data_IF_133774721343
#
_entry.id   IF_133774721343
#
_cell.length_a   1.000
_cell.length_b   1.000
_cell.length_c   1.000
_cell.angle_alpha   90.00
_cell.angle_beta   90.00
_cell.angle_gamma   90.00
#
_symmetry.space_group_name_H-M   'P 1'
#
loop_
_entity.id
_entity.type
_entity.pdbx_description
1 polymer ?
#
# COMPACT_ATOMS: atom_id res chain seq x y z
N UNK A 1 12.50 14.42 -2.75
CA UNK A 1 11.30 14.29 -4.20
C UNK A 1 10.02 13.97 -3.42
N UNK A 2 8.69 14.25 -4.09
CA UNK A 2 7.31 13.27 -3.26
C UNK A 2 7.19 12.40 -4.39
N UNK A 3 6.96 11.59 -3.65
CA UNK A 3 6.24 10.23 -3.85
C UNK A 3 4.72 10.32 -3.49
N UNK A 4 3.68 10.05 -4.30
CA UNK A 4 2.36 10.00 -3.86
C UNK A 4 1.95 8.38 -4.41
N UNK A 5 1.20 7.89 -3.05
CA UNK A 5 0.84 6.33 -2.87
C UNK A 5 -0.34 6.74 -3.12
N UNK A 6 -1.28 5.71 -3.74
CA UNK A 6 -2.87 5.88 -3.82
C UNK A 6 -3.09 4.36 -3.40
N UNK A 7 -3.75 3.50 -2.36
CA UNK A 7 -4.43 2.84 -2.25
C UNK A 7 -5.78 2.32 -2.90
N UNK A 8 -6.01 1.47 -3.49
CA UNK A 8 -7.06 1.17 -4.51
C UNK A 8 -8.55 0.31 -3.44
N UNK A 9 -8.14 -1.01 -3.99
CA UNK A 9 -9.29 -1.89 -3.38
C UNK A 9 -8.21 -3.39 -2.88
N UNK A 10 -8.65 -3.78 -1.99
CA UNK A 10 -8.26 -5.33 -2.14
C UNK A 10 -9.59 -6.38 -2.15
N UNK A 11 -9.65 -7.58 -2.68
CA UNK A 11 -10.91 -8.50 -3.35
C UNK A 11 -10.22 -9.71 -2.69
N UNK A 12 -10.94 -10.23 -2.34
CA UNK A 12 -11.22 -11.81 -1.95
C UNK A 12 -10.27 -11.71 -0.43
N UNK A 13 -10.44 -11.19 0.61
CA UNK A 13 -9.84 -11.19 1.84
C UNK A 13 -10.27 -12.18 2.43
N UNK A 14 -9.33 -12.90 3.49
CA UNK A 14 -9.92 -14.01 4.57
C UNK A 14 -11.13 -13.20 5.34
N UNK A 15 -12.19 -13.82 5.52
CA UNK A 15 -13.24 -13.48 6.76
C UNK A 15 -12.75 -13.67 7.66
N UNK A 16 -11.95 -12.87 8.87
CA UNK A 16 -11.83 -13.39 10.01
C UNK A 16 -13.05 -13.45 10.93
N UNK A 17 -13.98 -12.49 10.85
CA UNK A 17 -15.06 -12.62 11.61
C UNK A 17 -15.92 -13.51 11.83
N UNK A 18 -16.38 -13.71 12.73
CA UNK A 18 -17.59 -15.21 12.81
C UNK A 18 -18.66 -15.20 11.77
N UNK A 19 -18.77 -13.67 11.45
CA UNK A 19 -19.66 -13.46 10.14
C UNK A 19 -19.69 -13.48 8.68
N UNK A 20 -18.59 -14.21 8.65
CA UNK A 20 -17.79 -14.48 7.49
C UNK A 20 -17.44 -13.03 6.66
N UNK A 21 -17.31 -12.38 7.29
CA UNK A 21 -17.02 -10.57 6.94
C UNK A 21 -15.35 -10.49 7.69
N UNK A 22 -14.67 -8.99 7.15
CA UNK A 22 -13.74 -8.42 8.08
C UNK A 22 -13.96 -7.36 8.12
N UNK A 23 -13.25 -6.26 8.68
CA UNK A 23 -13.20 -4.85 9.11
C UNK A 23 -11.49 -4.51 8.47
N UNK A 24 -11.29 -4.33 7.47
CA UNK A 24 -10.12 -4.50 6.62
C UNK A 24 -9.82 -3.04 6.96
N UNK A 25 -8.34 -2.88 6.93
CA UNK A 25 -7.79 -1.32 6.95
C UNK A 25 -6.24 -1.42 6.40
N UNK A 26 -5.54 -0.81 5.45
CA UNK A 26 -4.72 -1.17 5.22
C UNK A 26 -3.48 0.45 5.69
N UNK A 27 -2.21 -0.25 6.28
CA UNK A 27 -0.78 0.17 6.85
C UNK A 27 0.41 0.56 5.94
N UNK A 28 0.64 1.50 5.41
CA UNK A 28 1.62 1.95 4.30
C UNK A 28 2.70 2.22 5.18
N UNK A 29 3.75 1.33 5.11
CA UNK A 29 4.88 1.73 5.68
C UNK A 29 6.27 2.07 4.92
N UNK A 30 7.33 3.20 4.78
CA UNK A 30 7.75 3.45 3.46
C UNK A 30 9.23 3.72 4.71
N UNK A 31 10.37 2.70 5.11
CA UNK A 31 11.36 2.44 5.47
C UNK A 31 12.33 3.67 5.29
N UNK A 32 12.46 3.90 3.90
CA UNK A 32 13.74 4.92 3.35
C UNK A 32 12.67 6.10 3.28
N UNK A 33 11.67 6.64 4.10
CA UNK A 33 11.47 8.06 4.55
C UNK A 33 10.91 7.83 6.11
N UNK A 34 11.92 8.68 6.72
CA UNK A 34 11.83 8.98 8.46
C UNK A 34 10.67 8.75 8.69
N UNK A 35 10.98 7.32 9.48
CA UNK A 35 9.61 6.61 9.96
C UNK A 35 7.67 7.22 9.47
N UNK A 36 7.57 6.89 8.06
CA UNK A 36 6.67 7.39 7.17
C UNK A 36 5.77 5.86 7.40
N UNK A 37 4.51 6.03 8.05
CA UNK A 37 3.73 5.40 8.08
C UNK A 37 2.20 5.49 8.26
N UNK A 38 1.25 5.13 7.36
CA UNK A 38 -0.31 6.00 7.33
C UNK A 38 -0.78 4.68 6.96
N UNK A 39 -2.08 5.09 8.04
CA UNK A 39 -3.31 4.05 7.95
C UNK A 39 -4.48 4.78 7.00
N UNK A 40 -4.76 3.71 6.24
CA UNK A 40 -6.87 4.00 5.63
C UNK A 40 -7.31 4.36 6.57
N UNK A 41 -8.63 4.01 6.09
CA UNK A 41 -9.86 3.86 7.14
C UNK A 41 -10.38 2.76 7.23
N UNK A 42 -10.47 2.22 8.29
CA UNK A 42 -11.11 0.67 7.86
C UNK A 42 -12.47 1.05 7.63
N UNK A 43 -12.68 -0.10 6.38
CA UNK A 43 -14.25 -0.43 6.07
C UNK A 43 -14.67 -1.88 6.87
N UNK A 44 -15.73 -1.41 7.52
CA UNK A 44 -17.11 -2.40 8.54
C UNK A 44 -17.32 -3.67 7.50
N UNK A 45 -17.18 -4.89 7.77
CA UNK A 45 -17.95 -5.91 7.62
C UNK A 45 -17.88 -6.24 5.76
N UNK A 46 -16.51 -6.43 5.27
CA UNK A 46 -16.50 -6.43 4.05
C UNK A 46 -15.23 -7.50 3.29
N UNK A 47 -15.00 -8.08 2.44
CA UNK A 47 -14.18 -8.99 2.35
C UNK A 47 -13.40 -8.36 1.24
N UNK A 48 -14.13 -6.96 0.17
CA UNK A 48 -13.60 -6.36 -0.55
C UNK A 48 -13.48 -4.99 -0.57
N UNK A 49 -12.42 -4.66 0.12
CA UNK A 49 -12.46 -3.26 0.64
C UNK A 49 -12.10 -2.30 -0.93
N UNK A 50 -12.40 -0.88 -0.28
CA UNK A 50 -12.10 -0.14 -1.49
C UNK A 50 -11.84 1.21 -0.75
N UNK A 51 -10.78 1.79 -0.64
CA UNK A 51 -10.06 3.20 0.45
C UNK A 51 -10.28 4.36 -0.57
N UNK A 52 -9.63 3.57 -1.93
CA UNK A 52 -9.69 5.06 -2.68
C UNK A 52 -8.47 6.25 -2.47
N UNK A 53 -7.85 5.88 -1.29
CA UNK A 53 -6.89 6.94 -0.45
C UNK A 53 -6.23 7.21 -1.43
N UNK A 54 -5.17 8.20 -1.35
CA UNK A 54 -3.70 8.84 -1.89
C UNK A 54 -3.22 9.47 -0.55
N UNK A 55 -2.14 8.99 -0.49
CA UNK A 55 -0.82 9.01 0.62
C UNK A 55 0.24 10.15 0.26
N UNK A 56 0.67 10.92 0.54
CA UNK A 56 2.16 11.57 -0.28
C UNK A 56 3.33 11.56 0.68
N UNK A 57 4.47 11.38 0.22
CA UNK A 57 5.40 11.25 1.12
C UNK A 57 6.53 11.74 0.53
N UNK A 58 7.58 12.95 1.01
CA UNK A 58 8.59 13.54 1.17
C UNK A 58 9.69 12.85 1.47
N UNK A 59 10.38 12.18 0.75
CA UNK A 59 11.54 11.43 0.74
C UNK A 59 12.56 11.77 -0.06
N UNK A 60 13.85 10.88 0.67
CA UNK A 60 15.31 10.92 -0.29
C UNK A 60 14.92 10.02 -1.59
N UNK A 61 15.38 10.27 -2.75
CA UNK A 61 14.95 9.01 -3.46
C UNK A 61 16.06 7.70 -3.42
N UNK A 62 17.03 8.10 -2.77
CA UNK A 62 18.24 7.22 -2.45
C UNK A 62 17.91 6.13 -1.07
N UNK A 63 16.88 6.77 -0.39
CA UNK A 63 16.22 6.12 0.72
C UNK A 63 15.54 5.45 0.14
N UNK A 64 14.13 5.62 -0.26
CA UNK A 64 13.15 4.88 -0.57
C UNK A 64 13.59 4.17 -1.79
N UNK A 65 14.82 4.01 -2.30
CA UNK A 65 15.36 2.85 -3.23
C UNK A 65 16.00 1.98 -2.33
N UNK A 66 16.32 1.89 -1.35
CA UNK A 66 17.34 1.32 -0.36
C UNK A 66 15.98 0.20 -0.10
N UNK A 67 15.19 0.73 0.08
CA UNK A 67 14.10 -0.28 1.13
C UNK A 67 12.68 -0.40 0.33
N UNK A 68 11.69 -1.45 0.24
CA UNK A 68 10.82 -1.44 -0.04
C UNK A 68 9.63 -0.84 0.64
N UNK A 69 8.38 -0.34 0.08
CA UNK A 69 7.16 0.00 0.24
C UNK A 69 6.62 -0.88 1.30
N UNK A 70 6.50 -1.10 1.90
CA UNK A 70 5.74 -2.04 2.61
C UNK A 70 4.07 -2.06 2.91
N UNK A 71 3.16 -2.88 2.39
CA UNK A 71 1.70 -2.44 3.13
C UNK A 71 1.22 -3.56 3.38
N UNK A 72 0.64 -3.35 4.67
CA UNK A 72 -0.06 -4.37 5.26
C UNK A 72 -1.51 -4.01 5.66
N UNK A 73 -2.33 -5.35 5.42
CA UNK A 73 -3.82 -5.00 5.10
C UNK A 73 -4.26 -5.41 7.08
N UNK A 74 -4.78 -5.33 7.62
CA UNK A 74 -5.22 -5.61 8.98
C UNK A 74 -6.54 -5.79 9.31
N UNK A 75 -7.40 -7.22 10.14
CA UNK A 75 -8.85 -6.79 10.36
C UNK A 75 -8.55 -5.90 12.01
N UNK A 76 -9.50 -4.78 11.72
CA UNK A 76 -9.97 -3.91 13.03
C UNK A 76 -10.93 -5.20 13.88
N UNK A 77 -10.17 -5.54 15.06
CA UNK A 77 -10.75 -6.20 15.88
C UNK A 77 -11.10 -5.33 17.23
N UNK A 78 -12.31 -5.34 17.38
CA UNK A 78 -12.34 -4.15 18.99
C UNK A 78 -12.26 -5.13 20.05
N UNK A 79 -12.40 -6.54 19.80
CA UNK A 79 -12.32 -7.37 21.21
C UNK A 79 -10.88 -8.28 21.36
N UNK A 80 -10.43 -8.64 19.86
CA UNK A 80 -8.99 -8.95 20.36
C UNK A 80 -8.40 -7.93 19.17
N UNK A 81 -6.92 -8.84 19.59
CA UNK A 81 -5.95 -8.69 18.70
C UNK A 81 -6.02 -7.99 17.18
N UNK A 82 -5.33 -7.22 16.47
CA UNK A 82 -5.93 -7.05 15.21
C UNK A 82 -5.29 -8.08 13.99
N UNK A 83 -6.00 -8.55 13.37
CA UNK A 83 -5.93 -10.10 12.48
C UNK A 83 -4.59 -9.94 10.79
N UNK A 84 -3.88 -10.32 10.55
CA UNK A 84 -2.91 -10.02 9.50
C UNK A 84 -3.89 -10.58 8.65
N UNK A 85 -4.65 -10.12 7.85
CA UNK A 85 -5.28 -10.41 6.46
C UNK A 85 -4.12 -10.56 4.85
N UNK A 86 -3.19 -9.67 5.30
CA UNK A 86 -2.25 -9.86 4.24
C UNK A 86 -1.20 -8.91 3.93
N UNK A 87 0.15 -9.16 3.33
CA UNK A 87 1.34 -7.83 3.38
C UNK A 87 1.45 -7.95 1.69
N UNK A 88 1.65 -7.09 1.46
CA UNK A 88 2.34 -6.67 -0.06
C UNK A 88 3.63 -5.52 0.16
N UNK A 89 4.49 -6.26 -0.69
CA UNK A 89 5.81 -5.51 -0.71
C UNK A 89 6.32 -4.54 -2.09
N UNK A 90 6.80 -3.23 -2.14
CA UNK A 90 7.37 -2.99 -3.12
C UNK A 90 8.60 -2.45 -3.17
N UNK A 91 9.30 -3.30 -4.03
CA UNK A 91 10.80 -2.31 -4.38
C UNK A 91 10.30 -1.28 -5.45
N UNK A 92 10.60 0.20 -5.07
CA UNK A 92 10.24 1.43 -5.91
C UNK A 92 11.30 1.39 -6.43
N UNK A 93 12.58 0.49 -6.83
CA UNK A 93 13.82 0.60 -7.26
C UNK A 93 13.28 0.12 -8.76
N UNK A 94 12.69 -0.83 -8.74
CA UNK A 94 12.39 -0.85 -10.25
C UNK A 94 11.32 -0.03 -11.23
N UNK A 95 10.86 0.32 -10.06
CA UNK A 95 9.55 1.53 -10.71
C UNK A 95 10.24 2.85 -10.82
N UNK A 96 11.03 3.38 -9.86
CA UNK A 96 11.77 4.86 -9.96
C UNK A 96 13.25 4.92 -10.35
N UNK A 97 13.39 3.65 -10.55
CA UNK A 97 14.84 2.98 -11.36
C UNK A 97 15.29 3.98 -13.08
N UNK A 98 14.00 3.80 -13.72
CA UNK A 98 14.42 4.24 -14.49
C UNK A 98 14.02 5.78 -14.93
N UNK A 99 13.63 6.19 -13.73
CA UNK A 99 12.82 7.97 -13.68
C UNK A 99 13.74 8.89 -12.87
N UNK A 100 15.04 7.91 -12.56
CA UNK A 100 16.10 8.49 -11.12
C UNK A 100 17.41 9.61 -12.45
N UNK A 101 16.80 9.11 -13.65
CA UNK A 101 17.97 9.90 -14.62
C UNK A 101 17.11 11.26 -15.12
N UNK A 102 15.76 11.79 -14.78
CA UNK A 102 15.42 12.80 -15.31
C UNK A 102 15.32 13.81 -13.95
N UNK A 103 15.97 14.93 -13.92
CA UNK A 103 16.09 15.94 -13.21
C UNK A 103 14.56 16.09 -12.37
N UNK A 104 14.87 16.51 -11.03
CA UNK A 104 13.91 17.30 -10.13
C UNK A 104 12.27 17.35 -10.15
N UNK A 105 11.25 15.70 -11.06
CA UNK A 105 10.05 16.44 -10.64
C UNK A 105 9.59 15.36 -9.63
N UNK A 106 8.65 15.70 -8.90
CA UNK A 106 7.89 14.50 -7.96
C UNK A 106 7.38 14.06 -8.82
N UNK A 107 6.92 12.49 -7.97
CA UNK A 107 6.35 11.22 -8.72
C UNK A 107 4.97 11.07 -8.42
N UNK A 108 4.31 10.83 -9.12
CA UNK A 108 2.56 10.74 -9.01
C UNK A 108 2.72 8.88 -8.93
N UNK A 109 2.57 8.34 -8.17
CA UNK A 109 2.73 6.87 -8.72
C UNK A 109 1.24 6.10 -7.96
N UNK A 110 0.37 5.82 -9.18
CA UNK A 110 -0.47 5.20 -8.74
C UNK A 110 -0.48 3.73 -8.49
N UNK A 111 -0.55 3.15 -7.46
CA UNK A 111 -0.57 1.58 -7.56
C UNK A 111 -1.82 0.72 -7.22
N UNK A 112 -1.91 -0.06 -7.92
CA UNK A 112 -3.30 -0.71 -7.76
C UNK A 112 -2.78 -2.05 -7.05
N UNK A 113 -2.54 -1.62 -6.14
CA UNK A 113 -2.20 -2.45 -4.90
C UNK A 113 -3.66 -3.49 -4.55
N UNK A 114 -4.14 -5.07 -5.15
CA UNK A 114 -4.72 -5.67 -4.91
C UNK A 114 -3.52 -6.61 -4.64
N UNK A 115 -4.71 -6.95 -2.99
CA UNK A 115 -3.86 -8.20 -2.39
C UNK A 115 -5.33 -9.30 -2.09
N UNK A 116 -5.03 -10.20 -3.10
CA UNK A 116 -6.06 -11.63 -2.85
C UNK A 116 -5.59 -12.80 -1.68
N UNK A 117 -6.34 -13.43 -1.51
CA UNK A 117 -6.49 -14.98 -0.40
C UNK A 117 -5.45 -15.39 -0.70
N UNK A 118 -4.38 -15.71 0.29
CA UNK A 118 -3.62 -16.88 0.39
C UNK A 118 -1.87 -16.72 -0.62
N UNK A 119 -1.85 -15.58 -0.83
CA UNK A 119 -0.85 -15.81 -1.66
C UNK A 119 0.03 -14.57 -2.15
N UNK A 120 1.33 -14.88 -1.63
CA UNK A 120 2.20 -13.69 -2.33
C UNK A 120 1.50 -12.19 -3.20
N UNK A 121 1.34 -11.04 -2.72
CA UNK A 121 -0.02 -10.24 -3.60
C UNK A 121 0.95 -10.11 -4.79
N UNK A 122 0.40 -10.10 -5.87
CA UNK A 122 0.87 -9.99 -6.87
C UNK A 122 1.36 -8.87 -6.84
N UNK A 123 3.14 -8.33 -7.87
CA UNK A 123 3.90 -7.55 -7.75
C UNK A 123 2.85 -6.21 -8.23
N UNK A 124 2.42 -5.17 -7.47
CA UNK A 124 1.61 -4.15 -7.76
C UNK A 124 2.17 -3.62 -9.45
N UNK A 125 1.28 -4.22 -10.21
CA UNK A 125 1.63 -3.34 -11.67
C UNK A 125 1.67 -1.69 -11.66
N UNK A 126 2.71 -1.60 -11.48
CA UNK A 126 2.96 0.26 -11.68
C UNK A 126 2.37 1.10 -12.56
N UNK A 127 0.83 1.49 -12.36
CA UNK A 127 0.06 2.47 -12.74
C UNK A 127 1.08 3.58 -13.51
N UNK A 128 0.99 3.62 -14.77
CA UNK A 128 2.22 4.66 -15.74
C UNK A 128 1.94 5.88 -14.94
N UNK A 129 3.28 6.85 -14.83
CA UNK A 129 3.43 7.91 -14.47
C UNK A 129 2.50 8.90 -15.03
N UNK A 130 1.59 9.30 -14.24
CA UNK A 130 1.00 10.66 -14.68
C UNK A 130 2.26 11.47 -14.47
N UNK A 131 2.85 12.46 -15.79
CA UNK A 131 3.25 13.23 -15.58
C UNK A 131 2.18 14.69 -15.18
N UNK A 132 2.81 15.44 -14.34
CA UNK A 132 2.21 16.84 -13.87
C UNK A 132 1.78 17.64 -14.91
#
# INVERSE_FOLDING_TARGET
>A
VSLTVRTQAAKGLRAADRGGTSDPYAVLHLQGAKNWERKTKTLFKTINPVWGEDFSVTCLLGQALEKPLTIAIFDDDVVSADDLLGTARLDLTSILGPFCTTGGQGYKLKLPVTIGKGRKAAPPTAGKPIAP
#
